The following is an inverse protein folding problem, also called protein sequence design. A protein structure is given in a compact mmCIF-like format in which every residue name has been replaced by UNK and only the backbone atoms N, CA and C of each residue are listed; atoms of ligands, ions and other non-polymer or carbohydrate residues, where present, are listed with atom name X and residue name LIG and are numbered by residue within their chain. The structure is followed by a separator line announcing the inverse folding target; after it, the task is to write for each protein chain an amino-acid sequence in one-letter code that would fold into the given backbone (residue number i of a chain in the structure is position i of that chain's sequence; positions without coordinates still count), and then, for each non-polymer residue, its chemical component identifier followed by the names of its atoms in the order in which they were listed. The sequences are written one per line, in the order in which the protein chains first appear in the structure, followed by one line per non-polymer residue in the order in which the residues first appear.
data_IF_205679072004
#
_entry.id   IF_205679072004
#
_cell.length_a   1.000
_cell.length_b   1.000
_cell.length_c   1.000
_cell.angle_alpha   90.00
_cell.angle_beta   90.00
_cell.angle_gamma   90.00
#
_symmetry.space_group_name_H-M   'P 1'
#
loop_
_entity.id
_entity.type
_entity.pdbx_description
1 polymer ?
#
# COMPACT_ATOMS: atom_id res chain seq x y z
N UNK A 1 19.97 13.41 8.83
CA UNK A 1 20.10 11.71 7.58
C UNK A 1 19.02 12.28 6.96
N UNK A 2 19.32 12.43 5.74
CA UNK A 2 18.71 12.86 4.32
C UNK A 2 17.86 11.53 4.24
N UNK A 3 16.36 11.93 4.25
CA UNK A 3 15.34 11.12 3.43
C UNK A 3 15.73 10.38 1.68
N UNK A 4 15.43 9.15 1.79
CA UNK A 4 15.98 8.47 0.28
C UNK A 4 14.80 8.57 -0.24
N UNK A 5 14.90 8.64 -1.44
CA UNK A 5 14.01 8.97 -2.61
C UNK A 5 12.59 7.83 -2.46
N UNK A 6 12.96 7.04 -2.40
CA UNK A 6 11.67 5.62 -1.19
C UNK A 6 11.22 6.80 -0.43
N UNK A 7 11.70 7.12 0.63
CA UNK A 7 11.04 7.71 1.78
C UNK A 7 10.36 8.84 1.39
N UNK A 8 10.59 9.57 0.76
CA UNK A 8 9.84 10.87 -0.10
C UNK A 8 8.55 10.49 -0.88
N UNK A 9 9.02 9.56 -1.87
CA UNK A 9 7.98 8.74 -2.41
C UNK A 9 6.72 8.48 -1.70
N UNK A 10 7.11 7.96 -0.59
CA UNK A 10 6.22 7.19 0.50
C UNK A 10 5.11 8.11 1.09
N UNK A 11 6.11 9.38 1.84
CA UNK A 11 5.15 10.59 2.53
C UNK A 11 4.35 10.83 1.14
N UNK A 12 4.62 11.08 0.02
CA UNK A 12 3.68 11.45 -1.04
C UNK A 12 2.46 11.11 -1.48
N UNK A 13 3.26 9.73 -1.28
CA UNK A 13 1.92 8.29 -1.10
C UNK A 13 0.49 8.40 0.07
N UNK A 14 1.67 8.16 1.26
CA UNK A 14 0.64 8.55 2.42
C UNK A 14 -0.30 10.10 2.15
N UNK A 15 0.28 11.03 1.87
CA UNK A 15 -0.44 12.13 1.33
C UNK A 15 -1.35 12.03 0.72
N UNK A 16 -1.42 11.42 -0.34
CA UNK A 16 -2.37 11.10 -1.10
C UNK A 16 -3.27 10.28 -1.10
N UNK A 17 -3.23 9.06 -0.19
CA UNK A 17 -4.33 8.58 0.56
C UNK A 17 -5.23 8.87 1.92
N UNK A 18 -4.42 10.19 2.31
CA UNK A 18 -4.98 10.67 3.32
C UNK A 18 -5.91 11.58 2.44
N UNK A 19 -5.42 12.32 1.68
CA UNK A 19 -6.41 13.58 0.85
C UNK A 19 -7.59 12.39 0.16
N UNK A 20 -7.66 11.30 0.05
CA UNK A 20 -8.60 10.50 -0.86
C UNK A 20 -9.74 10.03 0.47
N UNK A 21 -9.04 10.07 1.56
CA UNK A 21 -10.19 10.12 2.69
C UNK A 21 -9.64 8.53 3.46
N UNK A 22 -8.48 8.08 3.17
CA UNK A 22 -8.24 6.71 4.14
C UNK A 22 -7.67 7.58 5.48
N UNK A 23 -8.01 6.62 6.24
CA UNK A 23 -7.17 6.65 7.77
C UNK A 23 -6.60 6.06 7.82
N UNK A 24 -5.07 6.23 7.92
CA UNK A 24 -3.68 5.60 7.69
C UNK A 24 -3.68 4.65 9.47
N UNK A 25 -3.87 3.58 9.49
CA UNK A 25 -3.87 3.22 11.26
C UNK A 25 -2.54 2.56 11.29
N UNK A 26 -1.89 1.87 10.26
CA UNK A 26 -0.34 1.36 10.91
C UNK A 26 0.36 1.88 9.43
N UNK A 27 1.89 2.07 9.75
CA UNK A 27 2.81 2.61 8.90
C UNK A 27 3.91 1.12 8.66
N UNK A 28 4.17 0.49 7.82
CA UNK A 28 5.36 -0.06 7.96
C UNK A 28 5.25 -1.54 8.76
N UNK A 29 4.26 -2.11 8.94
CA UNK A 29 3.52 -3.11 10.00
C UNK A 29 4.19 -4.84 9.27
N UNK A 30 4.69 -5.19 10.06
CA UNK A 30 5.28 -6.45 10.02
C UNK A 30 5.09 -8.00 10.68
N UNK A 31 4.45 -9.07 9.86
CA UNK A 31 4.85 -10.07 10.67
C UNK A 31 5.31 -11.14 10.31
N UNK A 32 6.03 -12.20 11.17
CA UNK A 32 6.90 -12.92 10.45
C UNK A 32 8.45 -12.38 9.60
N UNK A 33 8.15 -13.13 8.18
CA UNK A 33 9.19 -12.50 7.23
C UNK A 33 8.06 -11.11 6.19
N UNK A 34 6.83 -11.21 6.26
CA UNK A 34 6.17 -10.08 5.52
C UNK A 34 5.76 -9.15 5.91
N UNK A 35 5.78 -8.14 4.98
CA UNK A 35 5.48 -6.64 5.78
C UNK A 35 4.85 -5.94 4.68
N UNK A 36 3.99 -4.82 5.16
CA UNK A 36 3.06 -4.16 4.10
C UNK A 36 3.32 -2.23 4.96
N UNK A 37 3.27 -1.64 3.57
CA UNK A 37 3.33 -0.30 3.72
C UNK A 37 2.44 0.13 4.40
N UNK A 38 0.79 0.46 4.52
CA UNK A 38 0.05 0.84 5.16
C UNK A 38 -0.91 0.20 5.18
N UNK A 39 -1.56 0.01 6.67
CA UNK A 39 -2.68 -0.66 6.59
C UNK A 39 -3.85 0.71 7.02
N UNK A 40 -4.72 1.04 6.30
CA UNK A 40 -5.91 1.67 6.20
C UNK A 40 -7.18 1.57 6.48
N UNK A 41 -8.23 2.30 6.70
CA UNK A 41 -9.53 2.30 6.76
C UNK A 41 -9.99 3.29 5.88
N UNK A 42 -10.42 2.92 4.96
CA UNK A 42 -11.65 3.37 3.84
C UNK A 42 -13.10 3.48 3.69
N UNK A 43 -13.64 4.10 4.54
CA UNK A 43 -15.12 3.70 4.68
C UNK A 43 -15.38 2.44 4.98
N UNK A 44 -15.04 2.30 6.13
CA UNK A 44 -14.97 0.73 6.76
C UNK A 44 -14.39 -0.50 6.16
N UNK A 45 -13.78 -0.16 5.22
CA UNK A 45 -12.91 -1.33 4.53
C UNK A 45 -11.33 -1.12 4.85
N UNK A 46 -10.94 -2.23 5.38
CA UNK A 46 -9.52 -2.53 5.71
C UNK A 46 -8.89 -2.37 4.30
N UNK A 47 -7.82 -1.65 4.11
CA UNK A 47 -6.77 -1.76 3.01
C UNK A 47 -5.66 -2.14 3.41
N UNK A 48 -4.72 -3.28 3.07
CA UNK A 48 -3.76 -3.21 3.06
C UNK A 48 -2.86 -2.79 1.68
N UNK A 49 -1.91 -2.41 2.22
CA UNK A 49 -1.35 -0.65 1.02
C UNK A 49 0.31 -1.02 0.89
N UNK A 50 0.19 -1.78 -0.42
CA UNK A 50 1.93 -1.93 -0.73
C UNK A 50 2.30 -0.57 -1.75
N UNK A 51 3.44 -0.37 -1.80
CA UNK A 51 3.64 1.12 -2.02
C UNK A 51 5.03 0.67 -2.92
N UNK A 52 5.16 0.72 -4.27
CA UNK A 52 5.78 0.60 -5.33
C UNK A 52 6.18 1.94 -5.63
N UNK A 53 7.86 2.10 -5.57
CA UNK A 53 8.65 3.16 -6.38
C UNK A 53 9.32 3.02 -6.99
N UNK A 54 9.67 3.38 -8.36
CA UNK A 54 10.34 3.06 -9.69
C UNK A 54 10.59 4.57 -10.29
N UNK A 55 12.57 4.78 -10.33
CA UNK A 55 12.85 5.51 -10.97
C UNK A 55 12.49 5.65 -12.45
N UNK A 56 12.84 7.18 -12.99
CA UNK A 56 12.37 7.09 -14.55
C UNK A 56 13.85 6.05 -14.93
N UNK A 57 14.15 4.85 -15.63
CA UNK A 57 14.82 4.23 -16.35
C UNK A 57 14.43 4.01 -17.36
N UNK A 58 13.37 4.64 -17.59
CA UNK A 58 12.84 4.08 -19.27
C UNK A 58 11.58 3.04 -19.51
N UNK A 59 11.78 2.16 -17.74
CA UNK A 59 10.26 1.17 -18.12
C UNK A 59 9.02 1.35 -17.14
N UNK A 60 9.05 2.63 -17.03
CA UNK A 60 7.81 2.51 -16.33
C UNK A 60 7.13 2.41 -15.07
N UNK A 61 6.45 2.23 -14.48
CA UNK A 61 5.78 1.41 -13.54
C UNK A 61 6.54 0.27 -13.30
N UNK A 62 6.53 0.12 -11.79
CA UNK A 62 6.92 -0.85 -11.25
C UNK A 62 6.19 -1.79 -11.41
N UNK A 63 5.58 -3.57 -11.83
CA UNK A 63 5.20 -4.38 -11.84
C UNK A 63 3.98 -4.48 -10.84
N UNK A 64 3.19 -4.89 -11.11
CA UNK A 64 1.75 -4.66 -10.08
C UNK A 64 1.14 -6.14 -9.48
N UNK A 65 2.71 -6.72 -9.54
CA UNK A 65 2.02 -8.32 -8.99
C UNK A 65 2.28 -8.20 -8.15
N UNK A 66 0.96 -9.29 -7.15
CA UNK A 66 1.22 -9.16 -5.92
C UNK A 66 0.99 -10.82 -5.34
N UNK A 67 1.59 -11.10 -4.30
CA UNK A 67 1.61 -12.12 -3.73
C UNK A 67 0.95 -12.02 -2.81
N UNK A 68 -0.08 -13.42 -2.90
CA UNK A 68 -1.66 -13.35 -2.92
C UNK A 68 -1.39 -14.20 -1.45
N UNK A 69 -0.18 -14.73 -1.08
CA UNK A 69 -0.32 -15.74 -0.02
C UNK A 69 0.53 -14.91 0.96
N UNK A 70 1.30 -13.82 0.99
CA UNK A 70 1.82 -12.96 1.73
C UNK A 70 0.83 -12.21 2.18
N UNK A 71 -0.18 -11.68 1.68
CA UNK A 71 -0.93 -10.89 1.69
C UNK A 71 -2.13 -11.41 2.73
N UNK A 72 -2.42 -12.72 2.54
CA UNK A 72 -3.14 -13.91 3.25
C UNK A 72 -2.82 -13.88 4.99
N UNK A 73 -1.50 -14.12 4.55
CA UNK A 73 -0.61 -14.36 6.06
C UNK A 73 -0.67 -12.62 6.62
N UNK A 74 -0.34 -11.55 6.36
CA UNK A 74 -0.74 -10.55 7.16
C UNK A 74 -1.68 -10.31 7.25
N UNK A 75 -3.06 -10.28 6.84
CA UNK A 75 -4.13 -10.17 6.69
C UNK A 75 -5.00 -10.75 7.90
N UNK A 76 -4.49 -11.96 7.90
CA UNK A 76 -4.75 -13.37 9.02
C UNK A 76 -4.42 -12.79 10.05
N UNK A 77 -2.96 -12.36 10.07
CA UNK A 77 -2.41 -12.04 11.29
C UNK A 77 -2.42 -10.19 11.94
N UNK A 78 -3.05 -9.85 11.32
CA UNK A 78 -3.79 -8.38 11.95
C UNK A 78 -5.28 -8.28 12.47
N UNK A 79 -6.26 -9.19 11.34
CA UNK A 79 -7.11 -9.55 11.95
C UNK A 79 -7.08 -10.46 13.62
N UNK A 80 -6.08 -11.13 13.66
CA UNK A 80 -6.64 -12.19 14.72
C UNK A 80 -6.21 -11.25 15.79
N UNK A 81 -4.63 -10.12 16.02
CA UNK A 81 -4.12 -9.37 16.69
C UNK A 81 -5.30 -8.49 16.88
N UNK A 82 -6.07 -8.20 16.14
CA UNK A 82 -7.49 -6.49 16.41
C UNK A 82 -8.59 -7.46 16.27
N UNK A 83 -8.73 -8.06 17.06
CA UNK A 83 -10.06 -9.29 16.67
C UNK A 83 -10.96 -8.99 16.77
N UNK A 84 -11.58 -7.41 16.94
CA UNK A 84 -13.19 -7.04 16.92
C UNK A 84 -13.17 -5.85 16.04
N UNK A 85 -12.86 -6.43 14.69
CA UNK A 85 -12.97 -6.16 13.25
C UNK A 85 -13.90 -6.86 12.45
N UNK A 86 -15.55 -6.89 13.13
CA UNK A 86 -16.50 -7.44 12.47
C UNK A 86 -17.10 -7.00 11.28
N UNK A 87 -17.14 -7.91 10.57
CA UNK A 87 -17.87 -7.09 9.07
C UNK A 87 -16.52 -6.42 7.81
N UNK A 88 -15.56 -6.32 8.72
CA UNK A 88 -14.75 -5.15 7.82
C UNK A 88 -14.39 -6.22 6.38
N UNK A 89 -14.18 -5.43 5.10
CA UNK A 89 -14.13 -5.92 4.30
C UNK A 89 -12.38 -5.51 4.13
N UNK A 90 -11.66 -7.16 3.57
CA UNK A 90 -10.33 -7.02 3.96
C UNK A 90 -9.98 -6.45 2.09
N UNK A 91 -9.58 -5.29 1.74
CA UNK A 91 -8.69 -5.50 0.37
C UNK A 91 -7.28 -5.23 0.68
N UNK A 92 -6.94 -5.30 -0.75
CA UNK A 92 -5.40 -4.94 -1.18
C UNK A 92 -5.22 -4.27 -2.04
N UNK A 93 -4.20 -3.11 -1.94
CA UNK A 93 -4.25 -2.08 -2.67
C UNK A 93 -2.64 -1.79 -3.18
N UNK A 94 -2.40 -1.71 -4.44
CA UNK A 94 -0.93 -1.45 -4.91
C UNK A 94 -1.18 -0.08 -5.27
N UNK A 95 0.33 1.19 -4.83
CA UNK A 95 0.31 2.55 -4.71
C UNK A 95 1.28 2.26 -5.21
N UNK A 96 1.49 2.97 -6.72
CA UNK A 96 2.86 2.94 -7.61
C UNK A 96 3.43 4.42 -7.68
N UNK A 97 4.23 4.75 -7.26
CA UNK A 97 4.71 6.06 -7.75
C UNK A 97 6.14 5.55 -9.07
N UNK A 98 6.09 6.41 -10.26
CA UNK A 98 6.74 6.99 -11.19
C UNK A 98 7.68 8.09 -10.96
N UNK A 99 8.92 8.03 -10.40
CA UNK A 99 9.48 8.95 -10.45
C UNK A 99 10.19 9.85 -11.77
N UNK A 100 9.87 10.77 -12.09
CA UNK A 100 10.15 11.82 -13.44
C UNK A 100 11.45 12.28 -13.43
N UNK A 101 11.15 13.29 -12.62
CA UNK A 101 12.62 13.63 -12.08
C UNK A 101 12.57 14.53 -10.37
N UNK A 102 13.92 15.45 -10.25
CA UNK A 102 13.32 15.64 -8.70
C UNK A 102 12.19 16.30 -8.35
N UNK A 103 11.44 15.68 -7.39
CA UNK A 103 10.30 17.22 -7.10
C UNK A 103 8.73 16.28 -7.80
N UNK A 104 8.97 15.64 -9.05
CA UNK A 104 7.84 15.09 -9.96
C UNK A 104 8.14 13.24 -10.10
N UNK A 105 6.32 12.94 -9.77
CA UNK A 105 6.27 11.60 -9.71
C UNK A 105 4.66 11.64 -10.06
N UNK A 106 4.59 10.63 -11.08
CA UNK A 106 3.08 9.76 -10.99
C UNK A 106 2.86 9.04 -10.55
N UNK A 107 1.69 8.81 -9.88
CA UNK A 107 0.99 8.24 -8.90
C UNK A 107 -0.39 7.13 -10.03
N UNK A 108 0.12 6.25 -9.62
CA UNK A 108 -1.20 5.28 -10.04
C UNK A 108 -1.75 4.05 -8.93
N UNK A 109 -2.90 4.31 -8.79
CA UNK A 109 -3.56 3.21 -7.09
C UNK A 109 -4.03 2.27 -8.00
N UNK A 110 -4.10 1.19 -8.01
CA UNK A 110 -4.43 -0.27 -8.10
C UNK A 110 -5.34 -0.51 -6.96
N UNK A 111 -6.54 -0.39 -6.99
CA UNK A 111 -7.66 -0.08 -5.85
C UNK A 111 -7.99 -2.08 -6.37
N UNK A 112 -8.19 -2.84 -4.66
CA UNK A 112 -8.56 -4.28 -4.86
C UNK A 112 -7.53 -5.23 -5.91
N UNK A 113 -6.32 -5.24 -5.54
CA UNK A 113 -5.96 -5.48 -6.70
C UNK A 113 -5.53 -7.23 -6.78
N UNK A 114 -6.01 -7.42 -5.50
CA UNK A 114 -6.62 -9.17 -5.78
C UNK A 114 -8.36 -9.62 -6.22
N UNK A 115 -8.63 -8.57 -6.80
CA UNK A 115 -9.94 -9.21 -6.86
C UNK A 115 -9.67 -9.69 -8.02
N UNK A 116 -10.37 -10.59 -8.11
CA UNK A 116 -10.02 -12.01 -9.36
C UNK A 116 -11.63 -11.36 -10.21
N UNK A 117 -10.93 -10.78 -11.17
CA UNK A 117 -12.37 -10.52 -11.45
C UNK A 117 -12.51 -11.43 -12.17
N UNK A 118 -12.72 -11.84 -11.73
CA UNK A 118 -12.77 -12.05 -12.28
C UNK A 118 -12.72 -12.63 -12.85
#
# INVERSE_FOLDING_TARGET
MEATIRDKAERGIKTYLERQGFEIMEEGWAHGSDRIDFIADDEGELAFIDCRVNDNDGHGFADDKVDREAFERLAAAYLTEHGEIPDSRVRFDVVSMLILSEGTGLLRHHRNALSVGD
#
